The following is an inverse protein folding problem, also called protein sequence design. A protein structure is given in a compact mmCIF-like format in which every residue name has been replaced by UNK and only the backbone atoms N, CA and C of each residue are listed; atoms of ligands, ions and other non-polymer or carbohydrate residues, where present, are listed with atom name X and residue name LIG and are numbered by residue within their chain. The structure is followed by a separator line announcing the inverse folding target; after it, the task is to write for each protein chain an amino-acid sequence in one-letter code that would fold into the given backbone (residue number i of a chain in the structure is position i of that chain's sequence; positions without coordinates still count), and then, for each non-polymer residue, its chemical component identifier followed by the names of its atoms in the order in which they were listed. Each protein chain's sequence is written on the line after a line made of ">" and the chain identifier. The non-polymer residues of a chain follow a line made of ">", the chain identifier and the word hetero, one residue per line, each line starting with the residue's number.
data_IF_210235979963
#
_entry.id   IF_210235979963
#
_cell.length_a   1.000
_cell.length_b   1.000
_cell.length_c   1.000
_cell.angle_alpha   90.00
_cell.angle_beta   90.00
_cell.angle_gamma   90.00
#
_symmetry.space_group_name_H-M   'P 1'
#
loop_
_entity.id
_entity.type
_entity.pdbx_description
1 polymer ?
#
# COMPACT_ATOMS: atom_id res chain seq x y z
N UNK A 1 -0.46 -14.34 -31.39
CA UNK A 1 0.49 -15.50 -30.65
C UNK A 1 0.23 -16.08 -30.08
N UNK A 2 1.05 -17.43 -29.70
CA UNK A 2 1.19 -18.06 -28.69
C UNK A 2 1.76 -18.14 -27.91
N UNK A 3 0.93 -18.35 -26.38
CA UNK A 3 1.77 -17.58 -24.91
C UNK A 3 3.22 -18.29 -24.84
N UNK A 4 3.99 -17.69 -24.80
CA UNK A 4 5.81 -18.40 -24.28
C UNK A 4 5.60 -18.76 -22.70
N UNK A 5 4.52 -17.88 -21.69
CA UNK A 5 4.66 -17.93 -20.58
C UNK A 5 3.17 -18.32 -20.03
N UNK A 6 3.56 -19.10 -18.72
CA UNK A 6 1.65 -19.12 -17.83
C UNK A 6 1.66 -18.34 -16.72
N UNK A 7 0.93 -17.60 -16.38
CA UNK A 7 0.81 -17.24 -14.70
C UNK A 7 -1.12 -17.51 -14.59
N UNK A 8 -0.62 -18.23 -13.03
CA UNK A 8 -2.10 -18.41 -12.66
C UNK A 8 -2.05 -17.85 -11.04
N UNK A 9 -2.75 -16.78 -11.48
CA UNK A 9 -3.21 -16.44 -9.83
C UNK A 9 -4.13 -16.98 -9.46
N UNK A 10 -4.23 -17.29 -7.95
CA UNK A 10 -5.06 -17.91 -7.43
C UNK A 10 -5.36 -16.76 -6.10
N UNK A 11 -7.16 -16.36 -6.18
CA UNK A 11 -7.02 -15.11 -5.34
C UNK A 11 -7.83 -15.74 -3.87
N UNK A 12 -7.72 -15.96 -2.92
CA UNK A 12 -7.83 -16.33 -1.52
C UNK A 12 -9.41 -15.54 -1.28
N UNK A 13 -10.01 -15.64 -0.02
CA UNK A 13 -11.12 -15.43 0.07
C UNK A 13 -10.95 -14.07 0.81
N UNK A 14 -9.44 -13.16 1.88
CA UNK A 14 -8.97 -12.27 2.53
C UNK A 14 -7.30 -11.97 1.71
N UNK A 15 -7.14 -10.91 2.03
CA UNK A 15 -5.69 -10.27 1.93
C UNK A 15 -5.52 -10.59 -0.14
N UNK A 16 -6.44 -10.14 -0.92
CA UNK A 16 -6.17 -10.56 -2.53
C UNK A 16 -4.84 -9.63 -3.04
N UNK A 17 -5.26 -8.84 -2.87
CA UNK A 17 -3.92 -7.89 -2.90
C UNK A 17 -2.37 -8.36 -2.50
N UNK A 18 -2.34 -8.65 -1.55
CA UNK A 18 -0.85 -9.56 -0.94
C UNK A 18 -1.12 -10.98 -2.19
N UNK A 19 -1.81 -11.50 -2.22
CA UNK A 19 -1.89 -12.83 -2.69
C UNK A 19 -1.20 -12.30 -4.45
N UNK A 20 -2.17 -11.20 -5.05
CA UNK A 20 -1.40 -10.59 -6.61
C UNK A 20 0.27 -10.64 -6.63
N UNK A 21 0.31 -9.66 -5.23
CA UNK A 21 1.85 -9.23 -5.54
C UNK A 21 2.66 -10.74 -4.70
N UNK A 22 2.40 -11.34 -4.31
CA UNK A 22 3.27 -12.53 -3.95
C UNK A 22 3.04 -13.67 -5.35
N UNK A 23 2.41 -13.90 -6.25
CA UNK A 23 1.88 -14.61 -7.21
C UNK A 23 2.62 -14.29 -8.48
N UNK A 24 2.48 -12.39 -8.46
CA UNK A 24 3.70 -11.87 -9.53
C UNK A 24 4.44 -11.24 -9.26
N UNK A 25 5.86 -11.99 -8.93
CA UNK A 25 6.85 -11.48 -8.86
C UNK A 25 7.51 -11.08 -10.51
N UNK A 26 8.62 -10.27 -10.47
CA UNK A 26 9.32 -10.18 -11.57
C UNK A 26 10.04 -11.56 -12.20
N UNK A 27 9.80 -11.99 -13.34
CA UNK A 27 10.72 -12.92 -13.44
C UNK A 27 11.70 -12.62 -14.38
N UNK A 28 13.05 -12.86 -14.23
CA UNK A 28 14.51 -12.49 -14.63
C UNK A 28 14.66 -13.43 -15.47
N UNK A 29 13.85 -14.21 -16.02
CA UNK A 29 14.05 -15.32 -17.51
C UNK A 29 12.87 -14.88 -18.57
N UNK A 30 12.58 -13.55 -18.35
CA UNK A 30 11.33 -13.05 -19.52
C UNK A 30 12.28 -12.14 -20.68
N UNK A 31 11.74 -12.37 -21.53
CA UNK A 31 12.68 -11.96 -22.98
C UNK A 31 11.10 -11.13 -23.81
N UNK A 32 12.19 -10.08 -24.34
CA UNK A 32 11.17 -9.27 -25.18
C UNK A 32 10.13 -9.75 -25.78
N UNK A 33 10.50 -11.24 -26.66
CA UNK A 33 9.28 -11.11 -27.52
C UNK A 33 8.74 -12.37 -26.45
N UNK A 34 8.27 -12.12 -25.83
CA UNK A 34 7.74 -13.27 -24.32
C UNK A 34 6.07 -12.85 -24.64
N UNK A 35 5.53 -13.62 -24.85
CA UNK A 35 3.66 -13.91 -24.14
C UNK A 35 3.34 -14.36 -22.81
N UNK A 36 2.84 -13.64 -21.94
CA UNK A 36 2.59 -14.00 -20.87
C UNK A 36 1.18 -13.97 -20.54
N UNK A 37 0.53 -15.24 -20.52
CA UNK A 37 -0.81 -15.71 -20.09
C UNK A 37 -0.93 -15.77 -19.03
N UNK A 38 -1.86 -14.47 -18.38
CA UNK A 38 -2.53 -14.52 -16.63
C UNK A 38 -3.74 -15.07 -16.82
N UNK A 39 -3.69 -16.38 -16.23
CA UNK A 39 -5.50 -17.02 -15.62
C UNK A 39 -5.49 -16.70 -14.51
N UNK A 40 -6.52 -16.30 -14.22
CA UNK A 40 -7.50 -15.84 -12.54
C UNK A 40 -8.14 -16.81 -12.50
N UNK A 41 -8.32 -17.23 -10.82
CA UNK A 41 -9.06 -17.80 -10.48
C UNK A 41 -9.44 -17.30 -8.89
N UNK A 42 -10.68 -17.94 -8.52
CA UNK A 42 -10.88 -17.52 -6.94
C UNK A 42 -11.08 -18.63 -6.06
N UNK A 43 -10.61 -18.42 -4.71
CA UNK A 43 -11.52 -19.41 -3.50
C UNK A 43 -12.77 -19.35 -3.92
N UNK A 44 -13.92 -20.29 -3.65
CA UNK A 44 -15.10 -20.67 -3.18
C UNK A 44 -15.58 -19.71 -2.45
N UNK A 45 -16.69 -18.83 -3.13
CA UNK A 45 -17.19 -17.90 -2.25
C UNK A 45 -16.43 -16.13 -1.93
N UNK A 46 -15.07 -16.36 -2.77
CA UNK A 46 -14.30 -14.96 -2.29
C UNK A 46 -15.06 -14.19 -3.16
N UNK A 47 -14.91 -12.98 -3.23
CA UNK A 47 -15.38 -11.91 -3.73
C UNK A 47 -14.14 -10.83 -4.25
N UNK A 48 -14.78 -10.61 -5.69
CA UNK A 48 -13.11 -9.85 -5.78
C UNK A 48 -12.80 -8.55 -5.75
N UNK A 49 -11.59 -8.12 -5.40
CA UNK A 49 -11.21 -6.61 -4.77
C UNK A 49 -10.54 -6.12 -5.95
N UNK A 50 -11.22 -4.41 -5.98
CA UNK A 50 -11.13 -4.12 -7.26
C UNK A 50 -9.46 -3.85 -7.50
N UNK A 51 -8.75 -3.45 -5.84
CA UNK A 51 -7.21 -3.25 -6.13
C UNK A 51 -6.74 -4.45 -6.61
N UNK A 52 -7.44 -6.07 -6.11
CA UNK A 52 -6.44 -7.00 -7.18
C UNK A 52 -6.71 -6.80 -8.96
N UNK A 53 -7.76 -6.44 -9.38
CA UNK A 53 -7.51 -6.82 -10.67
C UNK A 53 -7.12 -5.51 -10.75
N UNK A 54 -7.01 -4.39 -10.62
CA UNK A 54 -6.06 -3.17 -10.60
C UNK A 54 -4.36 -3.14 -10.58
N UNK A 55 -4.16 -3.74 -9.43
CA UNK A 55 -3.02 -4.57 -9.91
C UNK A 55 -2.30 -5.60 -10.86
N UNK A 56 -2.98 -6.93 -11.35
CA UNK A 56 -2.98 -7.74 -12.15
C UNK A 56 -2.50 -6.67 -13.48
N UNK A 57 -3.31 -5.17 -13.78
CA UNK A 57 -3.32 -4.58 -15.06
C UNK A 57 -2.28 -4.05 -14.60
N UNK A 58 -2.11 -3.53 -13.57
CA UNK A 58 -0.80 -2.46 -13.49
C UNK A 58 0.31 -3.28 -13.63
N UNK A 59 0.62 -4.44 -13.26
CA UNK A 59 2.02 -5.16 -13.37
C UNK A 59 2.34 -5.96 -15.02
N UNK A 60 0.81 -5.82 -15.63
CA UNK A 60 1.34 -6.36 -17.04
C UNK A 60 1.46 -5.65 -17.97
N UNK A 61 0.71 -4.33 -17.10
CA UNK A 61 1.14 -2.79 -18.20
C UNK A 61 2.88 -2.21 -17.88
N UNK A 62 3.71 -2.54 -16.93
CA UNK A 62 5.04 -2.46 -16.63
C UNK A 62 5.79 -3.26 -17.63
N UNK A 63 5.13 -4.69 -17.54
CA UNK A 63 5.90 -5.88 -18.22
C UNK A 63 6.26 -5.19 -20.02
N UNK A 64 4.52 -4.72 -20.29
CA UNK A 64 4.96 -4.20 -21.57
C UNK A 64 5.61 -2.69 -21.84
N UNK A 65 5.05 -2.35 -21.18
CA UNK A 65 5.98 -0.44 -21.43
C UNK A 65 7.26 -0.71 -20.98
N UNK A 66 7.96 -1.31 -20.32
CA UNK A 66 9.16 -2.04 -20.08
C UNK A 66 10.06 -2.83 -20.82
N UNK A 67 9.36 -2.81 -21.97
CA UNK A 67 9.36 -3.92 -22.96
C UNK A 67 10.65 -5.35 -22.32
N UNK A 68 10.64 -5.77 -21.36
CA UNK A 68 10.66 -6.45 -20.70
C UNK A 68 9.82 -7.73 -21.63
N UNK A 69 8.59 -7.64 -21.71
CA UNK A 69 8.26 -8.82 -22.50
C UNK A 69 7.41 -8.26 -23.79
N UNK A 70 6.90 -8.98 -24.69
CA UNK A 70 6.31 -8.79 -26.07
C UNK A 70 4.27 -8.07 -25.43
N UNK A 71 4.14 -9.36 -24.47
CA UNK A 71 2.29 -8.75 -24.15
C UNK A 71 2.16 -9.32 -23.45
N UNK A 72 0.65 -9.07 -22.74
CA UNK A 72 -0.01 -10.28 -21.79
C UNK A 72 -1.36 -10.20 -22.28
N UNK A 73 -2.29 -11.31 -22.46
CA UNK A 73 -3.29 -11.94 -22.22
C UNK A 73 -3.41 -12.67 -21.09
N UNK A 74 -4.79 -11.88 -20.84
CA UNK A 74 -5.75 -12.43 -19.45
C UNK A 74 -6.66 -13.70 -20.30
N UNK A 75 -6.91 -14.62 -18.97
CA UNK A 75 -8.11 -15.18 -19.12
C UNK A 75 -8.97 -15.23 -17.27
N UNK A 76 -9.85 -14.13 -17.73
CA UNK A 76 -10.74 -14.17 -16.15
C UNK A 76 -12.07 -15.02 -16.88
N UNK A 77 -12.10 -15.86 -17.53
CA UNK A 77 -13.28 -17.10 -18.09
C UNK A 77 -13.82 -17.69 -16.47
N UNK A 78 -12.75 -17.75 -15.31
CA UNK A 78 -13.21 -18.34 -14.36
C UNK A 78 -13.75 -17.74 -12.86
N UNK A 79 -13.87 -16.31 -13.10
CA UNK A 79 -14.16 -15.35 -12.68
C UNK A 79 -15.55 -14.30 -13.14
N UNK A 80 -15.87 -14.13 -11.79
CA UNK A 80 -16.90 -13.11 -12.23
C UNK A 80 -16.68 -11.46 -12.32
N UNK A 81 -16.46 -10.77 -13.26
CA UNK A 81 -15.98 -9.68 -13.24
C UNK A 81 -16.78 -8.44 -12.79
N UNK A 82 -17.20 -7.60 -12.20
CA UNK A 82 -17.88 -6.37 -11.80
C UNK A 82 -18.19 -5.57 -13.45
N UNK A 83 -17.66 -6.28 -14.50
CA UNK A 83 -17.20 -5.02 -15.88
C UNK A 83 -16.72 -6.09 -16.78
N UNK A 84 -17.31 -5.62 -17.90
CA UNK A 84 -16.84 -7.10 -19.16
C UNK A 84 -15.35 -6.48 -19.45
N UNK A 85 -14.65 -7.21 -19.54
CA UNK A 85 -13.27 -7.20 -20.07
C UNK A 85 -13.53 -7.42 -21.86
N UNK A 86 -12.74 -6.64 -22.32
CA UNK A 86 -12.86 -6.49 -24.00
C UNK A 86 -12.29 -7.80 -24.52
N UNK A 87 -13.39 -8.81 -25.39
CA UNK A 87 -12.69 -9.76 -25.81
C UNK A 87 -11.86 -9.69 -26.69
N UNK A 88 -10.84 -10.49 -26.64
CA UNK A 88 -10.04 -10.66 -27.65
C UNK A 88 -8.72 -9.64 -27.42
N UNK A 89 -8.98 -8.45 -26.45
CA UNK A 89 -7.55 -7.81 -26.27
C UNK A 89 -6.65 -8.11 -25.30
N UNK A 90 -5.23 -7.46 -25.99
CA UNK A 90 -3.96 -8.11 -24.98
C UNK A 90 -3.98 -6.63 -23.83
N UNK A 91 -3.10 -6.09 -23.28
CA UNK A 91 -2.39 -5.35 -22.86
C UNK A 91 -2.20 -4.77 -23.81
N UNK A 92 -0.85 -4.93 -24.78
CA UNK A 92 -0.53 -4.37 -25.92
C UNK A 92 -1.30 -3.42 -26.80
N UNK A 93 -2.56 -4.35 -26.57
CA UNK A 93 -3.48 -3.68 -28.10
C UNK A 93 -4.19 -2.45 -26.86
N UNK A 94 -4.37 -2.70 -25.80
CA UNK A 94 -5.25 -1.94 -24.89
C UNK A 94 -3.98 -0.28 -24.96
N UNK A 95 -2.34 -0.38 -24.24
CA UNK A 95 -1.93 0.41 -24.74
C UNK A 95 -1.55 1.31 -25.60
N UNK A 96 -1.81 0.57 -27.02
CA UNK A 96 -1.89 0.88 -28.61
C UNK A 96 -3.12 1.11 -29.16
N UNK A 97 -3.80 1.23 -28.81
CA UNK A 97 -5.34 1.34 -29.76
C UNK A 97 -5.55 2.79 -30.20
N UNK A 98 -5.33 3.50 -29.10
CA UNK A 98 -5.78 5.17 -29.53
C UNK A 98 -3.70 6.08 -28.75
N UNK A 99 -2.91 5.80 -29.51
CA UNK A 99 -1.74 5.82 -29.25
C UNK A 99 -1.38 7.72 -28.53
N UNK A 100 -2.52 8.63 -29.26
CA UNK A 100 -2.79 10.03 -28.99
C UNK A 100 -3.39 9.65 -27.04
N UNK A 101 -3.98 9.21 -27.25
CA UNK A 101 -5.21 9.18 -25.86
C UNK A 101 -4.65 9.26 -24.66
N UNK A 102 -4.59 9.53 -23.55
CA UNK A 102 -3.67 9.27 -22.49
C UNK A 102 -4.61 8.20 -21.69
N UNK A 103 -6.09 8.06 -22.01
CA UNK A 103 -6.55 7.18 -21.59
C UNK A 103 -6.11 5.75 -22.36
N UNK A 104 -6.01 5.02 -21.75
CA UNK A 104 -5.60 3.33 -22.25
C UNK A 104 -7.02 2.39 -22.47
N UNK A 105 -7.74 2.45 -21.52
CA UNK A 105 -9.28 1.80 -21.21
C UNK A 105 -9.71 2.31 -20.18
N UNK A 106 -10.69 2.61 -20.54
CA UNK A 106 -12.08 2.89 -19.49
C UNK A 106 -12.94 1.86 -19.42
N UNK A 107 -13.64 1.22 -18.43
CA UNK A 107 -14.26 0.10 -17.91
C UNK A 107 -15.60 0.60 -17.00
N UNK A 108 -16.45 0.60 -17.43
CA UNK A 108 -17.38 1.33 -16.83
C UNK A 108 -18.77 0.50 -16.55
N UNK A 109 -18.87 -0.07 -15.42
CA UNK A 109 -20.97 -0.73 -15.39
C UNK A 109 -21.73 0.15 -13.85
N UNK A 110 -22.67 -0.43 -13.72
CA UNK A 110 -23.50 0.29 -12.65
C UNK A 110 -22.64 0.75 -11.45
N UNK A 111 -22.01 -0.52 -10.75
CA UNK A 111 -21.26 -0.55 -9.36
C UNK A 111 -19.78 -0.41 -9.77
N UNK A 112 -19.03 -0.43 -10.89
CA UNK A 112 -17.70 -0.54 -11.16
C UNK A 112 -16.87 0.41 -12.11
N UNK A 113 -15.89 1.19 -12.07
CA UNK A 113 -15.29 2.09 -12.59
C UNK A 113 -13.92 1.71 -12.39
N UNK A 114 -12.81 1.40 -13.75
CA UNK A 114 -11.59 0.88 -13.73
C UNK A 114 -11.32 2.14 -15.18
N UNK A 115 -10.14 2.39 -14.92
CA UNK A 115 -9.68 3.29 -15.85
C UNK A 115 -8.10 3.19 -15.87
N UNK A 116 -7.22 3.17 -17.35
CA UNK A 116 -6.13 2.86 -17.26
C UNK A 116 -5.48 4.30 -17.63
N UNK A 117 -4.80 5.03 -17.39
CA UNK A 117 -3.67 5.97 -17.80
C UNK A 117 -2.89 5.81 -18.35
N UNK A 118 -1.77 6.09 -19.28
CA UNK A 118 -0.95 5.68 -19.77
C UNK A 118 -0.16 7.08 -20.39
N UNK A 119 -0.46 8.15 -19.76
CA UNK A 119 0.15 9.14 -20.13
C UNK A 119 -0.36 10.06 -18.90
N UNK A 120 0.28 11.18 -18.61
CA UNK A 120 0.11 12.04 -17.21
C UNK A 120 -0.24 13.50 -17.73
N UNK A 121 -1.70 12.97 -18.55
CA UNK A 121 -2.15 14.30 -18.69
C UNK A 121 -3.23 15.17 -17.79
N UNK A 122 -2.98 16.67 -17.63
CA UNK A 122 -3.84 16.99 -16.42
C UNK A 122 -5.16 17.38 -16.83
N UNK A 123 -5.34 17.58 -17.98
CA UNK A 123 -7.00 18.11 -18.75
C UNK A 123 -7.94 16.91 -18.51
N UNK A 124 -7.28 15.93 -18.87
CA UNK A 124 -7.87 13.95 -18.97
C UNK A 124 -8.44 13.88 -18.02
N UNK A 125 -7.32 13.60 -16.70
CA UNK A 125 -7.42 13.68 -15.54
C UNK A 125 -8.68 14.39 -14.79
N UNK A 126 -8.71 15.87 -15.36
CA UNK A 126 -9.87 16.83 -14.75
C UNK A 126 -10.87 16.40 -15.15
N UNK A 127 -11.04 15.98 -16.44
CA UNK A 127 -12.12 15.65 -17.22
C UNK A 127 -12.47 14.06 -16.63
N UNK A 128 -11.50 13.15 -16.00
CA UNK A 128 -12.45 11.72 -15.80
C UNK A 128 -13.24 12.30 -14.09
N UNK A 129 -11.92 13.25 -13.31
CA UNK A 129 -12.51 13.70 -12.15
C UNK A 129 -13.86 13.91 -12.48
N UNK A 130 -14.34 14.85 -13.00
CA UNK A 130 -15.34 15.30 -13.15
C UNK A 130 -16.45 14.52 -13.72
N UNK A 131 -16.38 13.50 -14.58
CA UNK A 131 -17.10 11.91 -14.54
C UNK A 131 -17.81 11.69 -13.27
N UNK A 132 -16.47 11.35 -12.44
CA UNK A 132 -16.77 10.58 -11.13
C UNK A 132 -17.12 11.22 -10.08
N UNK A 133 -17.20 12.91 -10.12
CA UNK A 133 -18.28 13.79 -9.28
C UNK A 133 -19.52 13.35 -9.48
N UNK A 134 -20.10 13.21 -10.53
CA UNK A 134 -21.35 13.67 -11.19
C UNK A 134 -21.71 11.87 -11.09
N UNK A 135 -21.03 10.49 -11.09
CA UNK A 135 -21.00 9.20 -11.66
C UNK A 135 -22.36 9.12 -10.70
N UNK A 136 -21.71 9.35 -9.16
CA UNK A 136 -22.69 8.80 -8.23
C UNK A 136 -23.23 9.58 -6.96
N UNK A 137 -24.44 9.85 -6.88
CA UNK A 137 -24.68 11.02 -5.84
C UNK A 137 -24.59 10.42 -4.30
N UNK A 138 -24.44 8.93 -3.99
CA UNK A 138 -24.04 8.41 -2.42
C UNK A 138 -22.90 8.64 -2.47
N UNK A 139 -21.72 8.90 -2.90
CA UNK A 139 -20.60 9.00 -2.74
C UNK A 139 -20.28 10.32 -1.99
N UNK A 140 -19.76 10.46 -0.73
CA UNK A 140 -19.57 11.79 -0.33
C UNK A 140 -19.25 12.88 -0.82
N UNK A 141 -19.26 14.12 -1.36
CA UNK A 141 -18.78 15.14 -1.95
C UNK A 141 -17.62 15.78 -2.14
N UNK A 142 -16.95 15.10 -0.72
CA UNK A 142 -15.72 15.15 0.28
C UNK A 142 -14.57 14.58 0.10
N UNK A 143 -14.88 12.98 -0.36
CA UNK A 143 -14.45 11.56 -0.76
C UNK A 143 -13.39 12.01 -2.62
N UNK A 144 -14.16 13.01 -2.89
CA UNK A 144 -13.61 13.37 -4.67
C UNK A 144 -12.06 14.09 -4.01
N UNK A 145 -12.25 14.80 -2.72
CA UNK A 145 -11.03 15.87 -2.76
C UNK A 145 -9.60 14.64 -2.38
N UNK A 146 -10.28 13.74 -1.61
CA UNK A 146 -9.27 12.69 -1.04
C UNK A 146 -8.49 11.60 -2.06
N UNK A 147 -10.05 11.55 -3.22
CA UNK A 147 -9.30 10.66 -4.21
C UNK A 147 -8.45 11.40 -5.47
N UNK A 148 -9.00 13.05 -5.52
CA UNK A 148 -7.52 13.75 -6.46
C UNK A 148 -6.50 14.00 -5.76
N UNK A 149 -6.38 14.15 -4.53
CA UNK A 149 -4.94 14.10 -3.84
C UNK A 149 -4.07 13.04 -4.55
N UNK A 150 -4.79 11.74 -3.93
CA UNK A 150 -4.39 10.06 -4.35
C UNK A 150 -4.00 10.37 -5.40
N UNK A 151 -4.96 10.78 -6.51
CA UNK A 151 -4.58 10.53 -7.75
C UNK A 151 -3.15 11.33 -8.05
N UNK A 152 -3.43 12.96 -7.52
CA UNK A 152 -2.02 13.65 -7.87
C UNK A 152 -0.88 13.23 -7.14
N UNK A 153 -0.84 12.63 -6.11
CA UNK A 153 0.41 11.74 -5.12
C UNK A 153 0.57 10.80 -6.08
N UNK A 154 0.29 9.85 -7.29
CA UNK A 154 0.63 8.80 -7.71
C UNK A 154 1.36 9.26 -9.39
N UNK A 155 0.46 10.74 -9.53
CA UNK A 155 0.71 11.02 -10.83
C UNK A 155 2.30 11.65 -10.52
N UNK A 156 2.65 12.33 -9.91
CA UNK A 156 3.66 13.41 -9.60
C UNK A 156 4.35 12.08 -9.39
N UNK A 157 4.75 11.02 -8.28
CA UNK A 157 5.27 10.14 -7.72
C UNK A 157 5.67 9.30 -8.64
N UNK A 158 5.22 9.03 -10.08
CA UNK A 158 5.29 7.96 -10.88
C UNK A 158 6.80 8.05 -11.72
N UNK A 159 7.42 9.28 -11.54
CA UNK A 159 8.95 10.08 -12.26
C UNK A 159 9.26 9.19 -13.26
N UNK A 160 8.39 8.27 -14.12
CA UNK A 160 8.47 7.95 -15.20
C UNK A 160 8.43 9.25 -16.45
N UNK A 161 9.85 8.65 -17.82
CA UNK A 161 8.81 8.89 -19.02
C UNK A 161 7.55 9.01 -19.33
N UNK A 162 7.00 9.80 -20.18
CA UNK A 162 5.88 9.51 -20.59
C UNK A 162 5.54 8.92 -21.20
N UNK A 163 6.29 7.82 -21.72
CA UNK A 163 6.51 6.40 -22.84
C UNK A 163 5.99 5.54 -21.95
N UNK A 164 6.61 5.45 -20.93
CA UNK A 164 6.81 4.71 -19.65
C UNK A 164 5.61 4.98 -19.21
N UNK A 165 4.65 6.04 -18.57
CA UNK A 165 3.57 6.48 -17.49
C UNK A 165 2.32 5.01 -17.78
N UNK A 166 2.38 4.57 -16.62
CA UNK A 166 1.18 4.13 -16.39
C UNK A 166 0.75 4.06 -15.21
N UNK A 167 -0.73 4.73 -14.52
CA UNK A 167 -1.49 4.64 -13.62
C UNK A 167 -2.87 3.97 -13.73
N UNK A 168 -3.53 3.33 -12.41
CA UNK A 168 -4.72 2.66 -13.20
C UNK A 168 -5.36 3.38 -11.49
N UNK A 169 -6.58 4.02 -12.15
CA UNK A 169 -7.97 3.92 -10.77
C UNK A 169 -9.18 2.92 -10.68
N UNK A 170 -9.10 2.46 -9.93
CA UNK A 170 -10.63 1.47 -9.55
C UNK A 170 -11.68 1.55 -8.75
N UNK A 171 -12.81 2.05 -9.31
CA UNK A 171 -13.65 2.33 -7.71
C UNK A 171 -14.72 1.01 -8.26
N UNK A 172 -14.89 0.71 -6.59
CA UNK A 172 -16.19 -0.79 -6.61
C UNK A 172 -17.22 -0.28 -5.64
N UNK A 173 -18.53 -0.63 -5.82
CA UNK A 173 -19.35 0.01 -5.14
C UNK A 173 -19.86 -1.85 -4.40
N UNK A 174 -19.02 -2.16 -3.85
CA UNK A 174 -19.52 -3.23 -3.26
C UNK A 174 -21.28 -3.50 -2.75
N UNK A 175 -21.68 -4.65 -1.89
CA UNK A 175 -23.15 -4.89 -1.81
C UNK A 175 -23.58 -3.70 -1.21
N UNK A 176 -24.19 -2.43 -1.75
CA UNK A 176 -24.44 -1.10 -1.17
C UNK A 176 -24.09 -0.26 0.11
N UNK A 177 -22.63 -0.59 0.99
CA UNK A 177 -22.70 0.10 1.56
C UNK A 177 -21.03 0.24 2.22
N UNK A 178 -20.83 -0.09 1.20
CA UNK A 178 -18.75 0.40 0.98
C UNK A 178 -18.41 0.59 -0.68
N UNK A 179 -17.75 1.93 -0.58
CA UNK A 179 -16.79 2.08 -2.28
C UNK A 179 -15.37 1.48 -1.84
N UNK A 180 -15.27 0.36 -2.48
CA UNK A 180 -13.82 0.08 -2.87
C UNK A 180 -13.18 1.14 -3.42
N UNK A 181 -11.76 1.73 -3.29
CA UNK A 181 -11.08 2.16 -4.22
C UNK A 181 -9.39 2.00 -4.02
N UNK A 182 -9.17 1.73 -5.39
CA UNK A 182 -7.39 1.77 -5.72
C UNK A 182 -6.89 2.50 -6.74
N UNK A 183 -5.56 2.93 -6.22
CA UNK A 183 -5.04 3.93 -7.17
C UNK A 183 -3.60 3.70 -7.48
N UNK A 184 -2.74 3.16 -8.19
CA UNK A 184 -1.57 2.07 -8.76
C UNK A 184 -1.12 3.22 -9.59
N UNK A 185 0.65 3.18 -9.55
CA UNK A 185 1.10 3.69 -10.62
C UNK A 185 2.11 2.29 -10.63
N UNK A 186 3.28 2.37 -11.83
CA UNK A 186 4.08 1.54 -12.07
C UNK A 186 6.11 2.67 -12.01
N UNK A 187 5.85 3.50 -11.01
CA UNK A 187 7.00 4.22 -11.26
C UNK A 187 8.10 4.22 -9.95
N UNK A 188 8.98 5.09 -9.85
CA UNK A 188 9.99 4.94 -8.20
C UNK A 188 9.41 4.82 -7.23
N UNK A 189 7.73 4.25 -7.28
CA UNK A 189 7.39 4.21 -5.42
C UNK A 189 8.09 5.24 -4.88
N UNK A 190 7.50 4.91 -3.34
CA UNK A 190 7.56 6.07 -2.28
C UNK A 190 9.18 6.07 -1.79
N UNK A 191 9.59 5.03 -1.33
CA UNK A 191 11.43 4.87 -1.09
C UNK A 191 11.90 6.24 -2.65
N UNK A 192 11.44 5.54 -3.61
CA UNK A 192 12.73 6.28 -4.95
C UNK A 192 11.82 7.70 -4.66
N UNK A 193 10.70 8.02 -4.28
CA UNK A 193 10.26 9.55 -4.11
C UNK A 193 11.09 9.99 -3.08
N UNK A 194 10.73 9.16 -2.28
CA UNK A 194 11.30 10.20 -0.81
C UNK A 194 13.25 10.67 -0.90
N UNK A 195 13.52 9.67 -1.85
CA UNK A 195 15.31 9.42 -1.77
C UNK A 195 15.39 11.05 -2.77
N UNK A 196 14.44 11.20 -3.94
CA UNK A 196 14.61 12.98 -4.10
C UNK A 196 13.82 13.80 -3.85
N UNK A 197 13.43 14.15 -2.55
CA UNK A 197 13.06 14.70 -1.71
C UNK A 197 13.57 15.62 -1.41
N UNK A 198 12.97 17.26 -1.24
CA UNK A 198 13.62 18.82 -1.03
C UNK A 198 14.30 18.44 0.51
N UNK A 199 13.08 17.75 1.29
CA UNK A 199 13.44 17.90 2.69
C UNK A 199 14.64 16.98 2.82
N UNK A 200 15.39 17.13 3.61
CA UNK A 200 16.15 16.39 4.49
C UNK A 200 15.35 15.16 5.22
N UNK A 201 14.75 15.10 6.08
CA UNK A 201 14.10 14.50 7.37
C UNK A 201 13.35 13.46 6.31
N UNK A 202 12.78 13.73 4.99
CA UNK A 202 11.65 12.86 3.92
C UNK A 202 12.85 11.89 3.25
N UNK A 203 14.19 12.67 2.96
CA UNK A 203 15.45 11.89 2.15
C UNK A 203 15.94 10.59 3.72
N UNK A 204 15.80 10.60 5.07
CA UNK A 204 16.45 10.12 5.84
C UNK A 204 14.96 8.88 6.15
N UNK A 205 13.59 8.72 5.43
CA UNK A 205 12.80 8.33 5.58
C UNK A 205 13.04 7.12 4.87
N UNK A 206 13.49 7.70 3.35
CA UNK A 206 13.13 6.54 2.76
C UNK A 206 13.90 4.83 2.91
N UNK A 207 15.06 4.87 3.97
CA UNK A 207 15.21 3.53 4.51
C UNK A 207 14.87 3.20 5.41
N UNK A 208 13.45 3.82 5.90
CA UNK A 208 12.77 2.96 7.06
C UNK A 208 11.45 2.86 6.28
N UNK A 209 10.55 2.34 7.13
CA UNK A 209 8.74 1.75 6.61
C UNK A 209 8.09 3.09 6.32
N UNK A 210 8.45 3.74 5.29
CA UNK A 210 7.97 4.84 4.80
C UNK A 210 6.14 5.45 4.72
N UNK A 211 5.90 4.17 4.76
CA UNK A 211 4.01 4.65 4.50
C UNK A 211 3.97 5.09 5.86
N UNK A 212 4.74 4.30 7.15
CA UNK A 212 4.18 4.78 8.64
C UNK A 212 4.38 6.57 8.82
N UNK A 213 5.68 6.85 7.98
CA UNK A 213 6.01 8.28 8.06
C UNK A 213 5.48 8.77 7.57
N UNK A 214 4.70 8.75 6.20
CA UNK A 214 4.22 9.16 5.41
C UNK A 214 2.74 9.60 5.94
N UNK A 215 1.83 8.88 6.52
CA UNK A 215 1.03 9.03 7.49
C UNK A 215 0.77 9.68 8.62
N UNK A 216 1.75 10.84 8.75
CA UNK A 216 2.14 11.58 9.89
C UNK A 216 1.60 13.03 9.31
N UNK A 217 0.58 13.49 10.55
CA UNK A 217 0.74 15.18 9.97
C UNK A 217 1.57 15.75 9.98
N UNK A 218 1.70 16.83 9.16
CA UNK A 218 2.87 17.87 8.84
C UNK A 218 4.38 17.09 8.29
N UNK A 219 3.73 16.11 7.77
CA UNK A 219 5.80 15.17 6.76
C UNK A 219 5.11 15.42 5.39
N UNK A 220 5.88 16.12 4.93
CA UNK A 220 6.14 16.72 3.32
C UNK A 220 7.66 15.88 2.63
N UNK A 221 7.74 15.69 1.24
CA UNK A 221 8.58 15.57 0.52
C UNK A 221 9.14 16.39 -0.06
N UNK A 222 7.89 17.63 -0.05
CA UNK A 222 8.02 19.03 -1.30
C UNK A 222 8.48 20.21 -0.78
N UNK A 223 8.68 20.39 0.71
CA UNK A 223 8.77 21.26 1.43
C UNK A 223 7.46 22.48 1.75
N UNK A 224 7.24 23.35 2.43
CA UNK A 224 6.29 24.79 3.24
C UNK A 224 6.62 25.27 1.70
N UNK A 225 7.30 25.80 1.63
CA UNK A 225 7.26 26.64 0.25
C UNK A 225 6.57 26.53 -1.07
N UNK A 226 6.47 24.80 -1.44
CA UNK A 226 5.29 25.06 -2.67
C UNK A 226 3.67 24.67 -2.33
N UNK A 227 3.54 24.92 -1.38
CA UNK A 227 1.99 24.76 -0.51
C UNK A 227 1.82 23.48 -0.77
N UNK A 228 2.34 22.22 -0.64
CA UNK A 228 2.01 21.04 -0.73
C UNK A 228 2.73 20.00 0.89
N UNK A 229 1.33 21.17 1.85
CA UNK A 229 1.86 20.12 3.36
C UNK A 229 2.26 18.90 3.77
N UNK A 230 1.86 17.79 2.70
CA UNK A 230 2.06 16.43 3.16
C UNK A 230 0.33 15.66 3.44
N UNK A 231 -0.65 16.76 3.27
CA UNK A 231 -2.21 16.69 3.23
C UNK A 231 -2.55 15.21 3.08
N UNK A 232 -2.48 14.79 1.92
CA UNK A 232 -3.17 13.98 1.02
C UNK A 232 -2.97 12.63 1.83
N UNK A 233 -1.86 11.71 2.34
CA UNK A 233 -2.05 10.87 2.78
C UNK A 233 -2.30 10.73 4.28
N UNK A 234 -1.92 11.69 4.99
CA UNK A 234 -2.54 11.93 6.52
C UNK A 234 -4.00 12.12 6.45
N UNK A 235 -4.58 12.95 5.86
CA UNK A 235 -5.80 13.21 5.67
C UNK A 235 -6.90 11.61 5.09
N UNK A 236 -6.26 10.29 4.18
CA UNK A 236 -6.65 9.36 3.49
C UNK A 236 -6.65 8.90 5.04
N UNK A 237 -5.90 8.74 5.86
CA UNK A 237 -5.09 7.76 6.84
C UNK A 237 -6.41 8.18 7.95
N UNK A 238 -6.64 9.18 7.97
CA UNK A 238 -7.96 9.84 9.25
C UNK A 238 -9.15 9.56 8.77
N UNK A 239 -9.68 9.96 7.73
CA UNK A 239 -11.08 9.45 6.89
C UNK A 239 -11.12 8.02 6.64
N UNK A 240 -10.28 6.98 6.50
CA UNK A 240 -10.51 5.93 6.50
C UNK A 240 -10.64 5.31 8.11
N UNK A 241 -10.12 6.22 8.60
CA UNK A 241 -9.81 5.58 10.50
C UNK A 241 -11.56 5.96 10.78
N UNK A 242 -11.99 7.11 10.71
CA UNK A 242 -13.08 7.57 11.61
C UNK A 242 -14.21 6.96 10.43
N UNK A 243 -14.32 6.61 9.56
CA UNK A 243 -15.05 6.20 8.79
C UNK A 243 -15.14 4.56 8.45
N UNK A 244 -14.82 3.58 9.35
CA UNK A 244 -14.31 2.94 9.61
C UNK A 244 -14.44 2.10 8.35
N UNK A 245 -13.33 2.73 7.84
CA UNK A 245 -13.26 1.94 6.58
C UNK A 245 -11.44 1.01 6.96
N UNK A 246 -11.09 0.85 5.54
CA UNK A 246 -9.00 0.40 5.91
C UNK A 246 -8.39 1.18 4.26
N UNK A 247 -6.88 1.08 4.74
CA UNK A 247 -6.54 2.16 3.80
C UNK A 247 -5.35 1.38 3.62
N UNK A 248 -4.75 0.55 2.99
CA UNK A 248 -3.67 -0.51 2.39
C UNK A 248 -2.52 0.63 1.43
N UNK A 249 -1.45 0.38 1.59
CA UNK A 249 -0.38 0.67 0.92
C UNK A 249 1.00 0.18 0.46
N UNK A 250 0.65 0.21 -0.54
CA UNK A 250 2.00 -1.12 -1.09
C UNK A 250 3.05 -0.38 -2.08
N UNK A 251 4.12 -0.59 -1.54
CA UNK A 251 5.88 0.10 -2.85
C UNK A 251 7.02 -0.41 -2.10
N UNK A 252 7.19 -0.61 -3.38
CA UNK A 252 8.73 -1.55 -3.21
C UNK A 252 8.51 -3.00 -2.48
N UNK A 253 9.47 -3.01 -1.17
CA UNK A 253 8.92 -4.80 -0.68
C UNK A 253 8.16 -4.09 0.91
N UNK A 254 7.71 -3.08 1.06
CA UNK A 254 6.98 -2.36 2.26
C UNK A 254 4.80 -2.61 2.03
N UNK A 255 4.57 -3.24 3.00
CA UNK A 255 2.71 -3.07 2.75
C UNK A 255 3.02 -2.28 4.36
N UNK A 256 2.09 -1.04 4.30
CA UNK A 256 1.45 -0.56 5.53
C UNK A 256 -0.06 -0.79 5.24
N UNK A 257 -1.06 -1.10 6.06
CA UNK A 257 -2.14 -1.47 6.37
C UNK A 257 -2.75 -1.09 7.43
N UNK A 258 -3.51 -0.19 7.68
CA UNK A 258 -4.52 0.30 8.49
C UNK A 258 -6.21 -0.39 8.37
N UNK A 259 -6.42 -1.04 9.39
CA UNK A 259 -7.75 -1.30 9.24
C UNK A 259 -8.23 -0.44 10.43
N UNK A 260 -9.72 0.12 10.33
CA UNK A 260 -10.26 1.03 11.22
C UNK A 260 -9.71 1.40 12.36
N UNK A 261 -9.91 1.60 13.28
CA UNK A 261 -9.29 1.81 14.63
C UNK A 261 -8.50 0.34 15.32
N UNK A 262 -8.57 -0.08 14.59
CA UNK A 262 -7.99 -1.72 15.22
C UNK A 262 -7.08 -2.46 15.38
N UNK A 263 -6.21 -2.05 14.13
CA UNK A 263 -5.15 -2.44 13.16
C UNK A 263 -4.33 -1.86 12.89
N UNK A 264 -3.15 -1.06 12.89
CA UNK A 264 -1.76 -0.76 12.16
C UNK A 264 -1.02 -1.79 12.26
N UNK A 265 -0.27 -2.08 10.89
CA UNK A 265 0.16 -3.48 10.64
C UNK A 265 1.30 -2.81 9.17
N UNK A 266 2.39 -3.10 10.13
CA UNK A 266 3.45 -2.58 8.62
C UNK A 266 4.31 -3.87 8.67
N UNK A 267 4.52 -4.33 7.34
CA UNK A 267 5.58 -5.76 7.16
C UNK A 267 6.24 -5.51 5.49
N UNK A 268 6.89 -6.52 5.47
CA UNK A 268 7.69 -6.93 4.33
C UNK A 268 6.36 -7.59 3.26
N UNK A 269 7.15 -7.56 1.94
CA UNK A 269 6.18 -8.13 0.73
C UNK A 269 7.46 -8.34 -0.30
N UNK A 270 6.54 -9.17 -1.39
CA UNK A 270 7.33 -9.24 -2.46
C UNK A 270 7.36 -7.90 -3.20
N UNK A 271 8.43 -7.56 -3.74
CA UNK A 271 8.60 -6.42 -4.38
C UNK A 271 7.93 -5.73 -5.72
N UNK A 272 6.74 -4.85 -5.01
CA UNK A 272 5.71 -4.01 -6.02
C UNK A 272 6.43 -3.03 -6.55
N UNK A 273 6.01 -2.92 -8.12
CA UNK A 273 6.87 -1.89 -8.94
C UNK A 273 6.23 -0.47 -8.40
N UNK A 274 6.41 0.99 -8.22
CA UNK A 274 5.68 1.81 -8.18
C UNK A 274 5.28 1.64 -6.30
N UNK A 275 3.66 2.85 -6.50
CA UNK A 275 3.00 2.66 -5.45
C UNK A 275 1.64 2.11 -5.70
N UNK A 276 0.63 1.24 -4.73
CA UNK A 276 -0.58 1.01 -5.04
C UNK A 276 -1.05 1.81 -3.72
N UNK A 277 -2.30 1.97 -3.54
CA UNK A 277 -2.91 2.79 -2.67
C UNK A 277 -4.57 2.27 -2.96
N UNK A 278 -4.58 1.02 -2.10
CA UNK A 278 -6.01 1.08 -2.07
C UNK A 278 -6.77 1.09 -0.50
N UNK A 279 -8.08 0.54 -0.74
CA UNK A 279 -8.88 1.15 0.30
C UNK A 279 -10.03 0.67 0.52
N UNK A 280 -11.00 1.02 1.48
CA UNK A 280 -12.95 1.42 1.31
C UNK A 280 -13.33 2.01 2.26
N UNK A 281 -14.09 3.03 1.68
CA UNK A 281 -14.96 3.73 2.70
C UNK A 281 -16.37 3.03 2.77
N UNK A 282 -17.00 2.99 4.25
CA UNK A 282 -18.43 2.86 4.63
C UNK A 282 -19.11 3.94 4.25
N UNK A 283 -20.51 3.83 3.02
CA UNK A 283 -20.99 4.83 2.58
C UNK A 283 -21.96 4.94 3.68
N UNK A 284 -22.64 3.87 4.55
CA UNK A 284 -23.39 4.50 5.64
C UNK A 284 -22.81 5.05 6.88
N UNK A 285 -21.51 5.50 7.09
CA UNK A 285 -21.15 6.07 8.46
C UNK A 285 -20.33 7.53 7.34
N UNK A 286 -20.29 8.71 8.50
CA UNK A 286 -19.80 9.79 8.48
C UNK A 286 -18.53 9.54 7.91
N UNK A 287 -18.55 10.97 6.74
CA UNK A 287 -17.21 11.12 6.06
C UNK A 287 -16.68 12.30 6.66
N UNK A 288 -15.59 12.55 7.49
CA UNK A 288 -15.81 13.48 8.21
C UNK A 288 -14.43 14.50 7.79
N UNK A 289 -14.90 14.95 6.73
CA UNK A 289 -13.27 15.63 6.02
C UNK A 289 -12.46 16.82 6.62
N UNK A 290 -13.54 17.52 7.43
CA UNK A 290 -13.44 18.92 8.10
C UNK A 290 -12.74 18.49 9.40
N UNK A 291 -12.96 17.20 10.26
CA UNK A 291 -12.38 16.92 11.20
C UNK A 291 -11.08 16.10 10.77
N UNK A 292 -10.25 15.84 9.78
CA UNK A 292 -9.44 15.46 9.13
C UNK A 292 -8.67 16.78 9.20
N UNK A 293 -8.97 17.62 8.43
CA UNK A 293 -7.84 18.65 7.96
C UNK A 293 -7.79 19.65 9.33
N UNK A 294 -8.90 19.63 10.54
CA UNK A 294 -8.56 20.47 12.12
C UNK A 294 -7.49 18.93 12.45
N UNK A 295 -7.34 18.43 12.40
CA UNK A 295 -6.49 17.18 12.70
C UNK A 295 -4.80 17.40 12.40
N UNK A 296 -4.96 18.00 11.13
CA UNK A 296 -3.96 17.60 9.91
C UNK A 296 -3.27 18.93 10.69
N UNK A 297 -3.91 20.00 11.05
CA UNK A 297 -3.51 21.75 11.56
C UNK A 297 -3.33 21.93 12.66
N UNK A 298 -3.60 20.65 13.85
CA UNK A 298 -3.43 20.61 15.02
C UNK A 298 -2.92 19.45 15.92
N UNK A 299 -1.62 18.97 15.44
CA UNK A 299 -1.87 17.41 15.67
C UNK A 299 -1.72 16.85 17.02
N UNK A 300 -2.09 17.80 17.52
CA UNK A 300 -1.74 17.92 19.57
C UNK A 300 -4.00 17.41 19.93
N UNK A 301 -4.06 17.29 18.86
CA UNK A 301 -5.73 16.98 19.44
C UNK A 301 -5.98 15.40 18.74
N UNK A 302 -5.09 14.96 18.02
CA UNK A 302 -4.28 13.28 18.02
C UNK A 302 -4.67 12.73 19.22
N UNK A 303 -5.67 11.85 19.08
CA UNK A 303 -5.11 10.31 20.27
C UNK A 303 -4.40 10.13 20.30
N UNK A 304 -3.78 9.55 21.74
CA UNK A 304 -2.53 8.69 21.47
C UNK A 304 -2.97 6.98 21.13
N UNK A 305 -4.06 7.15 21.18
CA UNK A 305 -4.89 5.33 20.76
C UNK A 305 -5.90 5.50 19.86
N UNK A 306 -4.76 5.99 18.67
CA UNK A 306 -5.61 5.68 17.40
C UNK A 306 -5.95 4.72 16.91
N UNK A 307 -5.05 3.33 17.42
CA UNK A 307 -5.05 2.41 17.05
C UNK A 307 -5.04 1.09 17.79
N UNK A 308 -5.67 0.28 18.39
CA UNK A 308 -6.02 -0.95 19.36
C UNK A 308 -4.57 -1.34 19.49
N UNK A 309 -3.95 -1.81 18.01
CA UNK A 309 -2.61 -2.79 17.90
C UNK A 309 -1.73 -2.11 16.97
N UNK A 310 -0.84 -1.69 16.99
CA UNK A 310 0.25 -1.74 16.55
C UNK A 310 1.41 -2.73 15.90
N UNK A 311 1.31 -3.82 14.95
CA UNK A 311 1.68 -4.76 14.61
C UNK A 311 2.92 -4.36 13.54
N UNK A 312 3.98 -5.10 14.09
CA UNK A 312 5.20 -4.62 13.04
C UNK A 312 6.23 -5.48 13.08
N UNK A 313 5.93 -6.09 11.88
CA UNK A 313 6.98 -7.49 11.15
C UNK A 313 8.29 -6.70 10.57
N UNK A 314 9.37 -6.87 11.34
CA UNK A 314 10.62 -6.55 11.04
C UNK A 314 11.51 -7.34 9.93
N UNK A 315 10.75 -7.84 9.32
CA UNK A 315 10.67 -8.47 7.78
C UNK A 315 10.67 -6.95 6.96
N UNK A 316 10.21 -5.97 7.19
CA UNK A 316 9.64 -4.76 6.28
C UNK A 316 11.34 -4.07 5.94
N UNK A 317 11.95 -4.45 6.70
CA UNK A 317 13.56 -3.68 6.77
C UNK A 317 14.16 -4.28 5.79
N UNK A 318 13.91 -5.78 5.59
CA UNK A 318 14.15 -6.60 3.75
C UNK A 318 15.63 -7.40 4.38
N UNK A 319 15.97 -7.41 5.57
CA UNK A 319 16.99 -8.24 6.23
C UNK A 319 16.31 -9.25 7.09
N UNK A 320 16.98 -10.47 7.11
CA UNK A 320 16.56 -11.42 8.11
C UNK A 320 17.59 -11.43 9.24
N UNK A 321 18.81 -11.13 9.16
CA UNK A 321 19.62 -10.71 10.03
C UNK A 321 20.14 -9.55 10.29
N UNK A 322 19.77 -8.91 11.48
CA UNK A 322 19.36 -7.67 12.19
C UNK A 322 20.83 -7.41 12.83
N UNK A 323 21.94 -7.21 12.24
CA UNK A 323 23.14 -7.26 12.91
C UNK A 323 23.98 -5.76 12.70
N UNK A 324 23.16 -4.84 11.88
CA UNK A 324 24.02 -3.02 12.05
C UNK A 324 23.33 -2.23 12.60
N UNK A 325 24.41 -0.94 13.21
CA UNK A 325 23.55 -0.12 14.20
C UNK A 325 22.53 0.51 13.14
N UNK A 326 22.67 1.10 11.90
CA UNK A 326 21.60 2.24 11.40
C UNK A 326 21.07 1.16 11.29
N UNK A 327 20.81 0.08 11.28
CA UNK A 327 19.19 -0.63 11.02
C UNK A 327 18.36 -0.58 12.40
N UNK A 328 19.53 -1.30 13.25
CA UNK A 328 18.74 -0.95 14.98
C UNK A 328 18.35 0.40 14.93
N UNK A 329 18.88 1.66 15.14
CA UNK A 329 18.68 2.73 14.94
C UNK A 329 17.05 3.16 14.40
N UNK A 330 17.17 2.79 13.31
CA UNK A 330 16.15 3.19 11.83
C UNK A 330 14.41 2.36 12.65
N UNK A 331 14.98 0.80 13.09
CA UNK A 331 13.84 -0.16 13.87
C UNK A 331 13.23 0.53 14.94
N UNK A 332 14.40 1.31 15.47
CA UNK A 332 14.02 1.26 17.07
C UNK A 332 13.02 3.04 16.83
N UNK A 333 13.26 4.02 16.14
CA UNK A 333 12.74 5.01 15.85
C UNK A 333 11.34 4.60 14.98
N UNK A 334 11.18 3.86 14.19
CA UNK A 334 9.86 3.45 13.82
C UNK A 334 9.02 2.65 14.91
N UNK A 335 9.22 2.60 15.97
CA UNK A 335 9.05 1.29 16.86
C UNK A 335 8.93 2.50 18.03
N UNK A 336 9.40 3.29 17.86
CA UNK A 336 8.87 4.87 18.60
C UNK A 336 7.42 5.79 18.05
N UNK A 337 7.94 5.65 17.08
CA UNK A 337 6.61 6.42 16.23
C UNK A 337 5.12 5.47 16.60
N UNK A 338 5.53 4.02 16.41
CA UNK A 338 4.18 2.92 16.54
C UNK A 338 3.63 3.37 18.47
N UNK A 339 4.54 3.66 19.22
CA UNK A 339 4.13 3.87 20.51
C UNK A 339 3.04 5.29 20.56
N UNK A 340 3.65 6.11 19.59
CA UNK A 340 2.71 7.26 20.06
C UNK A 340 1.62 6.79 19.28
N UNK A 341 1.25 6.04 19.02
CA UNK A 341 -0.07 6.15 18.24
C UNK A 341 -1.14 4.52 18.60
N UNK A 342 -0.25 3.64 19.55
CA UNK A 342 -1.16 2.76 20.01
C UNK A 342 -0.50 2.13 21.49
N UNK A 343 -1.54 1.67 22.48
CA UNK A 343 -1.39 1.58 23.47
C UNK A 343 -0.92 -0.31 23.15
N UNK A 344 -0.68 -1.02 22.45
CA UNK A 344 -0.02 -2.23 22.47
C UNK A 344 0.86 -2.37 20.86
N UNK A 345 1.65 -2.79 21.40
CA UNK A 345 3.11 -3.00 20.05
C UNK A 345 2.70 -4.71 20.12
N UNK A 346 2.88 -4.73 18.66
CA UNK A 346 2.99 -6.54 18.44
C UNK A 346 4.54 -6.78 17.27
N UNK A 347 5.78 -7.10 18.47
CA UNK A 347 6.70 -7.04 17.61
C UNK A 347 7.18 -7.91 16.88
N UNK A 348 7.16 -8.80 15.28
CA UNK A 348 7.01 -10.00 15.02
C UNK A 348 8.40 -10.03 14.29
N UNK A 349 8.91 -11.14 14.68
CA UNK A 349 9.86 -11.86 14.78
C UNK A 349 10.28 -13.31 13.52
N UNK A 350 8.69 -13.07 13.06
CA UNK A 350 8.78 -14.98 12.12
C UNK A 350 9.62 -14.86 11.23
N UNK A 351 10.28 -13.97 10.72
CA UNK A 351 10.89 -13.87 9.40
C UNK A 351 12.44 -13.70 9.23
N UNK A 352 13.09 -13.52 10.91
CA UNK A 352 13.98 -12.91 11.31
C UNK A 352 14.95 -14.41 12.01
N UNK A 353 16.03 -14.31 11.16
CA UNK A 353 16.84 -15.35 11.67
C UNK A 353 17.68 -15.44 12.66
N UNK A 354 18.34 -14.10 12.59
CA UNK A 354 19.61 -13.78 13.90
C UNK A 354 19.46 -12.03 13.84
N UNK A 355 19.24 -11.65 15.49
CA UNK A 355 19.91 -10.51 15.98
C UNK A 355 20.95 -10.31 16.31
N UNK A 356 21.49 -8.90 16.47
CA UNK A 356 22.99 -8.92 17.31
C UNK A 356 22.80 -8.43 18.36
N UNK A 357 23.49 -8.60 19.65
CA UNK A 357 23.95 -7.72 21.20
C UNK A 357 23.60 -6.81 20.79
N UNK A 358 23.99 -5.86 20.46
CA UNK A 358 23.52 -4.20 20.07
C UNK A 358 21.30 -4.11 20.14
N UNK A 359 21.70 -5.08 18.88
CA UNK A 359 19.86 -4.78 19.10
C UNK A 359 19.19 -5.54 20.18
N UNK A 360 19.51 -6.54 20.64
CA UNK A 360 19.32 -6.48 22.20
C UNK A 360 19.09 -5.89 23.07
N UNK A 361 20.57 -5.27 23.71
CA UNK A 361 20.14 -4.22 24.26
C UNK A 361 19.41 -2.98 23.89
N UNK A 362 19.15 -2.38 22.31
CA UNK A 362 18.03 -1.40 22.36
C UNK A 362 17.05 -1.28 22.25
N UNK A 363 16.47 -3.08 22.03
CA UNK A 363 15.19 -3.78 22.74
C UNK A 363 14.89 -3.44 23.96
N UNK A 364 16.02 -4.03 24.49
CA UNK A 364 15.32 -4.27 26.38
C UNK A 364 15.49 -2.61 26.57
N UNK A 365 16.19 -1.87 25.56
CA UNK A 365 16.01 -0.12 26.49
C UNK A 365 14.52 0.35 26.38
N UNK A 366 14.44 -0.39 24.76
CA UNK A 366 12.82 0.28 24.51
C UNK A 366 11.47 -0.27 25.12
N UNK A 367 11.76 -1.36 25.70
CA UNK A 367 10.84 -2.28 26.41
C UNK A 367 10.88 -1.50 27.90
N UNK A 368 11.84 -1.43 28.50
CA UNK A 368 12.15 -0.49 30.10
C UNK A 368 11.46 0.60 29.91
N UNK A 369 11.66 1.63 28.70
CA UNK A 369 11.35 3.04 28.96
C UNK A 369 9.45 3.02 28.52
N UNK A 370 9.00 2.23 28.02
CA UNK A 370 7.62 2.07 26.69
C UNK A 370 7.12 1.18 28.13
N UNK A 371 7.06 1.16 29.37
CA UNK A 371 6.36 0.24 30.05
C UNK A 371 4.76 0.57 30.15
N UNK A 372 4.60 1.95 30.40
CA UNK A 372 3.21 2.34 29.67
C UNK A 372 2.21 1.58 28.02
N UNK A 373 3.04 0.80 27.90
CA UNK A 373 2.42 0.27 26.38
C UNK A 373 2.38 -1.47 26.37
N UNK A 374 1.50 -1.91 26.31
CA UNK A 374 1.81 -3.50 25.84
C UNK A 374 2.76 -4.33 25.00
N UNK A 375 3.78 -4.35 25.00
CA UNK A 375 4.66 -5.25 24.06
C UNK A 375 4.73 -6.74 23.98
N UNK A 376 4.13 -6.88 22.58
CA UNK A 376 3.98 -8.63 22.84
C UNK A 376 5.20 -8.78 21.84
N UNK A 377 6.22 -10.01 21.86
CA UNK A 377 7.01 -10.47 21.08
C UNK A 377 6.64 -11.70 20.53
N UNK A 378 6.45 -11.41 19.05
CA UNK A 378 6.69 -13.20 18.26
C UNK A 378 7.56 -13.60 18.21
N UNK A 379 7.84 -14.92 18.65
CA UNK A 379 9.09 -15.66 18.50
C UNK A 379 9.04 -16.19 16.92
N UNK A 380 10.00 -16.45 16.34
CA UNK A 380 9.90 -17.41 15.39
C UNK A 380 9.64 -18.68 15.79
N UNK A 381 8.92 -19.53 14.92
CA UNK A 381 8.51 -20.83 15.14
C UNK A 381 10.48 -21.60 14.96
N UNK A 382 10.83 -21.48 13.96
CA UNK A 382 11.95 -22.12 13.15
C UNK A 382 13.24 -21.05 14.53
N UNK A 383 12.82 -20.15 15.19
CA UNK A 383 14.38 -20.24 15.76
C UNK A 383 15.13 -20.64 16.18
N UNK A 384 16.64 -20.81 15.98
CA UNK A 384 17.50 -21.44 17.00
C UNK A 384 17.42 -21.46 17.92
N UNK A 385 17.57 -21.98 18.97
CA UNK A 385 18.19 -21.83 20.32
C UNK A 385 18.70 -20.25 20.47
N UNK A 386 19.97 -19.94 20.07
CA UNK A 386 20.51 -18.65 20.05
C UNK A 386 19.44 -17.70 20.00
N UNK A 387 18.29 -17.54 19.63
CA UNK A 387 17.28 -16.51 18.91
C UNK A 387 16.49 -16.69 20.13
N UNK A 388 15.34 -18.03 20.36
CA UNK A 388 14.98 -17.93 21.33
C UNK A 388 15.48 -17.08 22.76
N UNK A 389 16.52 -18.19 23.14
CA UNK A 389 17.21 -17.63 24.29
C UNK A 389 16.86 -15.62 24.54
N UNK A 390 17.47 -15.49 23.67
CA UNK A 390 17.66 -13.67 22.88
C UNK A 390 16.17 -12.73 23.56
N UNK A 391 15.24 -13.75 22.67
CA UNK A 391 13.53 -13.09 22.89
C UNK A 391 12.69 -13.32 23.82
N UNK A 392 13.36 -14.30 24.44
CA UNK A 392 12.45 -15.03 25.55
C UNK A 392 12.84 -14.08 26.73
N UNK A 393 14.02 -14.10 27.16
CA UNK A 393 14.37 -12.68 27.93
C UNK A 393 14.02 -11.36 27.88
N UNK A 394 13.02 -10.61 26.44
CA UNK A 394 12.73 -9.74 25.72
C UNK A 394 10.73 -10.32 26.63
N UNK A 395 10.68 -11.12 26.15
CA UNK A 395 9.27 -11.89 26.24
C UNK A 395 9.13 -11.85 27.55
N UNK A 396 9.68 -11.96 28.88
CA UNK A 396 9.59 -11.93 30.24
C UNK A 396 9.71 -10.27 30.49
N UNK A 397 10.40 -10.10 30.16
CA UNK A 397 10.34 -8.18 30.33
C UNK A 397 9.61 -7.63 30.34
N UNK A 398 8.91 -7.94 28.69
CA UNK A 398 7.50 -6.88 28.10
C UNK A 398 6.39 -7.54 28.98
N UNK A 399 6.55 -8.86 29.28
CA UNK A 399 5.40 -9.26 30.42
C UNK A 399 5.03 -8.37 31.78
N UNK A 400 5.85 -8.37 31.92
CA UNK A 400 5.96 -6.99 33.11
C UNK A 400 5.38 -5.56 33.15
N UNK A 401 5.23 -5.44 31.62
CA UNK A 401 4.88 -4.23 31.43
C UNK A 401 2.88 -4.17 31.67
N UNK A 402 2.78 -3.86 32.38
CA UNK A 402 1.15 -3.56 32.27
C UNK A 402 0.42 -4.57 34.05
N UNK A 403 1.11 -4.84 34.94
CA UNK A 403 0.77 -5.31 35.97
C UNK A 403 1.02 -4.64 36.88
N UNK A 404 0.45 -3.76 36.69
CA UNK A 404 0.34 -2.23 37.71
C UNK A 404 -0.80 -1.38 37.79
N UNK A 405 -2.00 -2.41 37.04
CA UNK A 405 -3.52 -1.62 36.93
C UNK A 405 -4.35 -2.46 37.67
#
# INVERSE_FOLDING_TARGET
>A
MAPTKTINVHLARANQVIDVVRQLPYDPTYKSEDVVHISLTMAPKARIEIASIAGIIQYSCDLVMSKTIHDVIFDFSKVKLPFTWPAKKTIRDILTLKPKDPVAIELVSKDCRLTVFKKNDPKRRDEWYDHIKNWRKDVPQRFHLMLNELVENVSAHAQLEESRFVFTVGLLFSTKKQLLYCIADCGVGLKGSLNHAIVSEAKQVSTRACALNLTRPQFTSKGIQRGHQGVGLFITSELSQMNQGYLEIISGTQEYEQSDNTVMRIRGVAEWRGTMVHGAINLDKEFNYRQAMRLFSDPSKLSKDRFLVAHLHLNVYGERTLRTRELCEEIIRDLELSVERSPKIILDFSDIDEISQAFRGFLRQFVVNNKHVKIMIMVPPNADEDLKEDLQELVELAAQNLDDD
#
